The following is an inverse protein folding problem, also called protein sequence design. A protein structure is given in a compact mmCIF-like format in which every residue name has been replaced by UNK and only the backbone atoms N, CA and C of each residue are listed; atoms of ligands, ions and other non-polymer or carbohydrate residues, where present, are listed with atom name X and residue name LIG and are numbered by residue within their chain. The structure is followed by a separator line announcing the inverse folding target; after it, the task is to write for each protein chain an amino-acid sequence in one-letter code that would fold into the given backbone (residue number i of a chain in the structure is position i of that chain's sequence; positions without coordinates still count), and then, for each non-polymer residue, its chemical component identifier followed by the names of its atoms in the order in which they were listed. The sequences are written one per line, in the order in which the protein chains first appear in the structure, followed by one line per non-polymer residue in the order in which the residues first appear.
data_IF_811375017023
#
_entry.id   IF_811375017023
#
_cell.length_a   1.000
_cell.length_b   1.000
_cell.length_c   1.000
_cell.angle_alpha   90.00
_cell.angle_beta   90.00
_cell.angle_gamma   90.00
#
_symmetry.space_group_name_H-M   'P 1'
#
loop_
_entity.id
_entity.type
_entity.pdbx_description
1 polymer ?
#
# COMPACT_ATOMS: atom_id res chain seq x y z
N UNK A 1 11.76 8.16 -5.46
CA UNK A 1 10.87 7.74 -6.60
C UNK A 1 9.74 6.58 -6.45
N UNK A 2 8.16 6.62 -6.25
CA UNK A 2 7.91 5.34 -6.16
C UNK A 2 7.40 5.01 -8.05
N UNK A 3 7.55 3.95 -7.24
CA UNK A 3 7.42 2.65 -8.47
C UNK A 3 6.73 1.95 -8.15
N UNK A 4 5.12 1.44 -8.82
CA UNK A 4 4.67 0.37 -8.90
C UNK A 4 4.93 -0.73 -10.06
N UNK A 5 5.77 -2.50 -9.49
CA UNK A 5 6.24 -2.79 -10.61
C UNK A 5 5.11 -4.35 -9.88
N UNK A 6 4.59 -4.57 -11.19
CA UNK A 6 3.73 -6.15 -11.79
C UNK A 6 4.19 -7.13 -11.67
N UNK A 7 4.27 -8.20 -10.44
CA UNK A 7 4.61 -9.09 -10.06
C UNK A 7 3.69 -10.65 -10.51
N UNK A 8 2.63 -9.90 -11.01
CA UNK A 8 2.28 -10.99 -11.78
C UNK A 8 0.30 -9.98 -12.13
N UNK A 9 -0.26 -10.95 -12.40
CA UNK A 9 -1.69 -9.98 -12.88
C UNK A 9 -2.73 -10.07 -11.65
N UNK A 10 -2.88 -10.66 -10.67
CA UNK A 10 -3.35 -10.58 -9.21
C UNK A 10 -2.44 -9.58 -8.03
N UNK A 11 -1.36 -9.18 -8.77
CA UNK A 11 -0.08 -8.78 -7.58
C UNK A 11 0.52 -7.92 -7.95
N UNK A 12 1.30 -6.58 -7.48
CA UNK A 12 1.77 -5.92 -7.99
C UNK A 12 2.05 -5.31 -6.13
N UNK A 13 3.87 -5.07 -6.52
CA UNK A 13 4.88 -4.53 -5.06
C UNK A 13 5.26 -3.06 -6.07
N UNK A 14 4.61 -2.21 -5.00
CA UNK A 14 4.94 -0.81 -4.35
C UNK A 14 6.35 -0.03 -3.79
N UNK A 15 7.08 0.34 -4.19
CA UNK A 15 8.66 0.61 -3.90
C UNK A 15 8.69 2.66 -3.79
N UNK A 16 9.72 2.91 -2.32
CA UNK A 16 10.51 3.71 -2.82
C UNK A 16 11.75 4.03 -2.99
N UNK A 17 12.26 3.94 -3.97
CA UNK A 17 13.54 3.34 -4.32
C UNK A 17 13.59 2.37 -4.04
N UNK A 18 14.59 1.39 -2.96
CA UNK A 18 14.69 0.07 -3.10
C UNK A 18 14.01 -0.19 -1.72
N UNK A 19 13.36 0.32 -0.85
CA UNK A 19 12.31 0.08 -0.04
C UNK A 19 10.90 -0.72 -0.32
N UNK A 20 10.36 -1.59 -0.12
CA UNK A 20 9.18 -1.68 -0.62
C UNK A 20 8.11 -1.57 0.30
N UNK A 21 7.37 -0.34 0.32
CA UNK A 21 6.50 0.34 0.81
C UNK A 21 5.10 -0.38 0.94
N UNK A 22 4.15 -1.25 -0.01
CA UNK A 22 3.33 -1.98 -0.09
C UNK A 22 3.56 -3.17 -1.01
N UNK A 23 2.39 -4.13 -0.66
CA UNK A 23 2.24 -5.15 -1.28
C UNK A 23 0.56 -5.42 -1.61
N UNK A 24 0.34 -5.22 -3.26
CA UNK A 24 -1.33 -5.01 -3.46
C UNK A 24 -1.62 -6.06 -4.29
N UNK A 25 -2.74 -7.15 -3.55
CA UNK A 25 -3.42 -8.20 -4.17
C UNK A 25 -4.69 -8.30 -4.74
N UNK A 26 -4.87 -8.75 -5.63
CA UNK A 26 -6.37 -8.96 -6.48
C UNK A 26 -7.02 -10.53 -5.06
N UNK A 27 -8.26 -9.91 -4.40
CA UNK A 27 -9.27 -10.75 -3.52
C UNK A 27 -10.53 -10.66 -3.52
N UNK A 28 -10.82 -11.56 -3.41
CA UNK A 28 -12.54 -11.91 -3.51
C UNK A 28 -13.26 -11.70 -1.67
N UNK A 29 -13.90 -10.99 -1.45
CA UNK A 29 -14.67 -10.45 0.06
C UNK A 29 -16.08 -10.54 -0.61
N UNK A 30 -16.96 -10.53 0.72
CA UNK A 30 -18.15 -11.11 0.79
C UNK A 30 -18.91 -12.06 0.50
N UNK A 31 -20.05 -12.17 0.57
CA UNK A 31 -20.89 -12.85 -0.23
C UNK A 31 -22.30 -11.73 -0.96
N UNK A 32 -23.05 -11.63 -2.62
CA UNK A 32 -21.95 -11.87 -3.31
C UNK A 32 -20.72 -11.33 -2.95
N UNK A 33 -19.80 -12.37 -4.15
CA UNK A 33 -18.08 -11.46 -3.60
C UNK A 33 -17.61 -10.22 -4.63
N UNK A 34 -17.24 -9.53 -4.12
CA UNK A 34 -16.93 -8.21 -4.74
C UNK A 34 -14.89 -8.83 -4.97
N UNK A 35 -14.79 -8.95 -5.89
CA UNK A 35 -13.16 -8.43 -6.56
C UNK A 35 -12.48 -7.27 -6.34
N UNK A 36 -11.32 -7.25 -5.60
CA UNK A 36 -10.85 -6.10 -4.96
C UNK A 36 -9.03 -5.85 -4.98
N UNK A 37 -8.84 -5.15 -4.64
CA UNK A 37 -7.22 -4.68 -4.78
C UNK A 37 -7.01 -4.76 -2.80
N UNK A 38 -6.45 -5.71 -2.29
CA UNK A 38 -5.96 -5.16 -0.75
C UNK A 38 -4.80 -4.47 -0.91
N UNK A 39 -4.21 -3.64 -0.08
CA UNK A 39 -3.02 -3.25 0.02
C UNK A 39 -2.73 -3.49 1.40
N UNK A 40 -1.06 -4.00 1.38
CA UNK A 40 -1.05 -4.38 3.13
C UNK A 40 0.71 -3.16 2.72
N UNK A 41 0.94 -2.69 3.78
CA UNK A 41 2.45 -2.46 4.16
C UNK A 41 3.51 -3.42 3.38
N UNK A 42 4.64 -2.85 3.26
CA UNK A 42 5.63 -3.87 2.53
C UNK A 42 6.66 -4.50 3.50
N UNK A 43 6.48 -4.53 4.90
CA UNK A 43 7.61 -5.05 5.45
C UNK A 43 8.43 -6.52 5.23
N UNK A 44 9.19 -6.85 5.74
CA UNK A 44 9.86 -8.40 5.29
C UNK A 44 9.28 -9.12 6.24
N UNK A 45 8.71 -8.90 7.51
CA UNK A 45 8.37 -10.06 7.72
C UNK A 45 6.65 -9.92 8.17
N UNK A 46 6.08 -10.89 7.31
CA UNK A 46 4.55 -11.33 7.15
C UNK A 46 3.60 -10.63 8.40
N UNK A 47 4.36 -10.80 9.31
CA UNK A 47 3.36 -10.89 10.89
C UNK A 47 3.46 -8.94 11.00
N UNK A 48 4.25 -8.52 10.36
CA UNK A 48 4.29 -7.24 10.95
C UNK A 48 3.32 -6.19 9.80
N UNK A 49 3.35 -6.88 8.68
CA UNK A 49 2.61 -6.22 7.35
C UNK A 49 1.35 -5.95 8.21
N UNK A 50 0.96 -4.22 8.13
CA UNK A 50 -0.54 -3.70 8.28
C UNK A 50 -1.25 -3.70 7.17
N UNK A 51 -2.65 -3.94 7.40
CA UNK A 51 -3.75 -3.62 6.51
C UNK A 51 -3.68 -1.92 5.62
N UNK A 52 -3.63 -1.89 4.66
CA UNK A 52 -3.71 -0.10 4.44
C UNK A 52 -5.52 -0.37 3.96
N UNK A 53 -6.15 -0.93 3.11
CA UNK A 53 -7.26 -1.14 2.86
C UNK A 53 -7.63 -1.99 1.67
N UNK A 54 -9.06 -2.16 1.01
CA UNK A 54 -9.09 -2.42 -0.01
C UNK A 54 -9.68 -1.54 -0.69
N UNK A 55 -9.71 -2.06 -2.42
CA UNK A 55 -10.02 -1.02 -3.38
C UNK A 55 -10.39 -1.37 -4.96
N UNK A 56 -11.09 -0.29 -5.04
CA UNK A 56 -11.44 -0.88 -6.57
C UNK A 56 -10.48 -1.23 -7.82
N UNK A 57 -9.20 -0.58 -7.81
CA UNK A 57 -8.55 -0.63 -8.88
C UNK A 57 -7.20 -0.71 -8.19
N UNK A 58 -5.97 -1.36 -8.38
CA UNK A 58 -4.31 -1.01 -8.15
C UNK A 58 -3.75 0.29 -8.36
N UNK A 59 -4.18 1.02 -9.10
CA UNK A 59 -4.16 3.16 -9.06
C UNK A 59 -4.57 3.34 -7.98
N UNK A 60 -5.54 3.00 -7.58
CA UNK A 60 -6.24 3.74 -6.43
C UNK A 60 -5.68 2.86 -4.96
N UNK A 61 -5.40 2.07 -4.82
CA UNK A 61 -4.60 1.30 -3.79
C UNK A 61 -2.89 2.02 -3.76
N UNK A 62 -2.34 2.24 -4.87
CA UNK A 62 -0.90 2.76 -4.79
C UNK A 62 -0.74 3.96 -4.15
N UNK A 63 -1.79 4.88 -4.91
CA UNK A 63 -2.03 6.25 -4.43
C UNK A 63 -2.20 6.52 -2.91
N UNK A 64 -3.09 5.62 -2.42
CA UNK A 64 -3.69 5.90 -1.02
C UNK A 64 -3.14 5.00 -0.24
N UNK A 65 -2.11 4.16 -0.62
CA UNK A 65 -0.94 3.31 0.30
C UNK A 65 0.09 4.56 0.18
N UNK A 66 0.50 5.29 -0.80
CA UNK A 66 1.69 6.25 -0.76
C UNK A 66 1.41 7.04 0.12
N UNK A 67 0.33 8.28 0.06
CA UNK A 67 -0.38 9.38 0.71
C UNK A 67 0.13 9.12 2.29
N UNK A 68 -0.89 7.10 2.82
CA UNK A 68 -0.75 7.13 4.02
C UNK A 68 0.92 6.33 4.53
N UNK A 69 1.94 6.26 3.68
CA UNK A 69 3.21 5.93 3.99
C UNK A 69 3.87 7.30 3.75
N UNK A 70 3.56 8.29 3.61
CA UNK A 70 4.46 9.68 3.40
C UNK A 70 4.33 9.54 4.86
N UNK A 71 3.34 10.19 5.08
CA UNK A 71 2.32 10.67 6.21
C UNK A 71 3.21 10.08 7.48
N UNK A 72 3.33 8.91 7.40
CA UNK A 72 3.78 7.86 8.61
C UNK A 72 5.50 7.68 8.46
N UNK A 73 5.91 8.38 7.63
CA UNK A 73 7.54 8.29 7.53
C UNK A 73 8.13 9.62 7.49
N UNK A 74 7.48 10.66 6.71
CA UNK A 74 7.50 12.07 7.15
C UNK A 74 7.85 12.33 8.61
N UNK A 75 8.84 12.71 8.71
CA UNK A 75 9.13 13.68 10.44
C UNK A 75 7.83 14.33 10.14
N UNK A 76 6.77 14.64 11.01
CA UNK A 76 6.22 15.12 11.39
C UNK A 76 7.03 17.05 11.41
N UNK A 77 7.08 18.00 10.60
CA UNK A 77 7.37 19.11 10.56
C UNK A 77 7.59 19.65 12.37
N UNK A 78 7.77 19.17 12.72
CA UNK A 78 7.58 20.16 14.61
C UNK A 78 7.08 21.23 13.80
N UNK A 79 5.69 21.49 13.94
CA UNK A 79 5.02 22.89 13.80
C UNK A 79 5.51 23.64 15.62
N UNK A 80 6.90 24.03 15.44
CA UNK A 80 7.40 24.59 16.76
C UNK A 80 6.30 25.68 16.90
N UNK A 81 5.02 25.28 17.80
CA UNK A 81 4.37 26.66 18.59
C UNK A 81 5.24 28.15 19.13
N UNK A 82 4.98 28.94 18.02
CA UNK A 82 6.08 29.82 18.42
C UNK A 82 4.98 30.70 19.12
#
# INVERSE_FOLDING_TARGET
MMTLTRINDEEAWMYDGSIRVAIIRRVRIGRPSALLWRSVTGDENPDDRALVGYFPSVQMAAAVTWRSWDQRHKPVEKRSLS
#
